data_IF_417607568320
#
_entry.id   IF_417607568320
#
_cell.length_a   1.000
_cell.length_b   1.000
_cell.length_c   1.000
_cell.angle_alpha   90.00
_cell.angle_beta   90.00
_cell.angle_gamma   90.00
#
_symmetry.space_group_name_H-M   'P 1'
#
loop_
_entity.id
_entity.type
_entity.pdbx_description
1 polymer ?
#
# COMPACT_ATOMS: atom_id res chain seq x y z
N UNK A 1 9.37 4.22 1.15
CA UNK A 1 10.01 4.81 -0.12
C UNK A 1 9.02 4.99 -0.63
N UNK A 2 9.19 6.32 -1.33
CA UNK A 2 8.36 7.29 -2.33
C UNK A 2 7.67 6.54 -3.54
N UNK A 3 6.18 6.69 -3.79
CA UNK A 3 5.45 6.16 -5.08
C UNK A 3 4.60 7.33 -5.44
N UNK A 4 4.37 7.78 -6.46
CA UNK A 4 3.57 8.14 -7.18
C UNK A 4 2.26 7.41 -7.79
N UNK A 5 1.36 7.91 -7.23
CA UNK A 5 -0.29 7.40 -7.59
C UNK A 5 -1.21 8.10 -8.14
N UNK A 6 -1.53 7.89 -9.38
CA UNK A 6 -2.90 8.43 -9.65
C UNK A 6 -4.73 8.32 -9.07
N UNK A 7 -4.85 9.05 -7.99
CA UNK A 7 -6.12 8.43 -6.86
C UNK A 7 -6.86 9.96 -7.66
N UNK A 8 -8.47 9.75 -7.48
CA UNK A 8 -9.47 10.72 -8.05
C UNK A 8 -8.96 11.01 -9.02
N UNK A 9 -8.29 11.10 -10.22
CA UNK A 9 -8.28 11.52 -10.80
C UNK A 9 -6.53 12.52 -11.38
N UNK A 10 -6.32 12.98 -9.58
CA UNK A 10 -5.16 13.35 -9.45
C UNK A 10 -4.02 12.52 -8.97
N UNK A 11 -2.81 12.69 -9.53
CA UNK A 11 -0.97 12.40 -9.13
C UNK A 11 -1.04 12.66 -7.91
N UNK A 12 -0.75 12.14 -6.84
CA UNK A 12 -0.38 11.93 -5.57
C UNK A 12 1.06 11.50 -5.16
N UNK A 13 1.83 11.55 -4.30
CA UNK A 13 2.82 10.87 -3.75
C UNK A 13 2.62 10.28 -2.71
N UNK A 14 2.93 9.30 -2.88
CA UNK A 14 2.87 8.41 -1.12
C UNK A 14 4.07 8.22 -1.08
N UNK A 15 3.76 7.54 0.19
CA UNK A 15 5.11 6.54 1.13
C UNK A 15 4.94 5.72 1.67
N UNK A 16 4.98 4.50 1.11
CA UNK A 16 5.09 3.09 1.54
C UNK A 16 6.14 2.55 2.27
N UNK A 17 5.94 2.25 2.93
CA UNK A 17 6.71 1.34 4.02
C UNK A 17 5.65 -0.15 4.69
N UNK A 18 6.69 -1.16 4.38
CA UNK A 18 6.03 -2.54 5.12
C UNK A 18 6.77 -2.07 6.56
N UNK A 19 5.36 -2.69 7.48
CA UNK A 19 5.78 -3.28 9.17
C UNK A 19 4.95 -4.24 9.58
N UNK A 20 5.02 -4.64 10.91
CA UNK A 20 4.90 -5.38 11.70
C UNK A 20 3.52 -5.00 12.92
N UNK A 21 2.31 -4.84 12.57
CA UNK A 21 1.46 -4.88 13.67
C UNK A 21 0.68 -6.07 14.29
N UNK A 22 1.33 -6.06 15.60
CA UNK A 22 1.24 -7.40 16.30
C UNK A 22 1.81 -8.61 15.46
N UNK A 23 0.96 -9.67 14.99
CA UNK A 23 1.72 -10.80 14.04
C UNK A 23 1.32 -10.86 12.74
N UNK A 24 0.63 -9.40 12.31
CA UNK A 24 0.09 -9.22 10.71
C UNK A 24 1.63 -8.47 10.06
N UNK A 25 1.33 -8.73 9.15
CA UNK A 25 2.24 -8.14 8.00
C UNK A 25 2.08 -7.20 7.49
N UNK A 26 2.05 -5.83 7.95
CA UNK A 26 0.93 -4.52 7.30
C UNK A 26 2.16 -3.57 6.09
N UNK A 27 1.06 -2.76 5.08
CA UNK A 27 1.76 -2.06 4.82
C UNK A 27 1.12 -0.33 5.05
N UNK A 28 2.09 0.18 5.63
CA UNK A 28 1.75 1.76 6.19
C UNK A 28 2.04 2.76 4.72
N UNK A 29 1.07 3.29 4.73
CA UNK A 29 0.97 4.37 3.30
C UNK A 29 0.51 5.47 4.00
N UNK A 30 1.40 6.80 3.65
CA UNK A 30 1.50 8.27 4.19
C UNK A 30 1.26 8.59 2.97
N UNK A 31 0.37 9.63 3.15
CA UNK A 31 0.08 11.19 2.10
C UNK A 31 0.82 12.20 2.63
N UNK A 32 0.96 13.16 1.67
CA UNK A 32 1.40 14.14 1.44
C UNK A 32 0.75 15.22 2.64
N UNK A 33 -0.41 15.04 2.65
CA UNK A 33 -1.32 15.96 3.87
C UNK A 33 -0.81 15.14 5.31
N UNK A 34 -0.03 14.59 5.63
CA UNK A 34 -0.01 13.85 6.79
C UNK A 34 -0.86 12.77 6.97
N UNK A 35 -1.92 12.01 6.00
CA UNK A 35 -2.59 11.27 6.40
C UNK A 35 -1.83 9.66 6.35
N UNK A 36 -1.80 9.20 7.33
CA UNK A 36 -1.27 7.53 7.10
C UNK A 36 -2.30 6.54 7.63
N UNK A 37 -2.38 5.75 6.94
CA UNK A 37 -3.54 3.86 6.38
C UNK A 37 -2.36 3.38 6.59
N UNK A 38 -3.04 2.07 7.48
CA UNK A 38 -2.59 0.87 7.62
C UNK A 38 -3.39 -0.08 6.52
N UNK A 39 -2.42 -0.83 5.49
CA UNK A 39 -3.16 -2.04 4.46
C UNK A 39 -2.89 -3.05 4.76
N UNK A 40 -3.49 -4.34 4.50
CA UNK A 40 -3.03 -5.61 5.00
C UNK A 40 -3.70 -6.55 4.00
N UNK A 41 -3.35 -7.37 3.59
CA UNK A 41 -3.65 -8.41 2.82
C UNK A 41 -4.69 -9.65 3.02
N UNK A 42 -5.53 -10.11 3.10
CA UNK A 42 -6.30 -11.22 3.52
C UNK A 42 -6.66 -12.37 1.89
N UNK A 43 -5.91 -13.21 1.86
CA UNK A 43 -5.81 -13.91 1.18
C UNK A 43 -6.16 -13.09 -0.66
N UNK A 44 -6.65 -12.89 -1.26
CA UNK A 44 -6.61 -11.82 -2.59
C UNK A 44 -6.70 -10.16 -2.41
N UNK A 45 -7.66 -9.76 -1.21
CA UNK A 45 -8.54 -8.69 -1.06
C UNK A 45 -7.19 -8.21 -0.27
N UNK A 46 -7.21 -6.43 -0.69
CA UNK A 46 -6.31 -5.78 0.01
C UNK A 46 -7.47 -4.78 1.35
N UNK A 47 -7.56 -4.91 2.54
CA UNK A 47 -8.24 -4.53 3.35
C UNK A 47 -7.44 -2.82 4.16
N UNK A 48 -8.21 -2.36 4.86
CA UNK A 48 -7.67 -1.05 5.97
C UNK A 48 -8.33 -1.53 7.26
N UNK A 49 -6.94 -0.92 7.94
CA UNK A 49 -7.15 -1.44 9.44
C UNK A 49 -8.03 -0.53 10.38
N UNK A 50 -8.33 0.97 10.55
CA UNK A 50 -9.22 1.81 10.96
C UNK A 50 -9.31 3.22 10.54
N UNK A 51 -10.39 4.10 11.25
CA UNK A 51 -10.90 5.48 10.70
C UNK A 51 -11.09 5.79 9.80
N UNK A 52 -10.03 6.03 8.46
CA UNK A 52 -10.24 7.24 7.43
C UNK A 52 -10.48 6.29 6.52
N UNK A 53 -11.91 6.13 5.91
CA UNK A 53 -12.10 4.92 4.66
C UNK A 53 -12.35 5.34 3.96
N UNK A 54 -10.97 4.72 3.03
CA UNK A 54 -10.52 5.37 1.57
C UNK A 54 -12.17 4.32 0.66
N UNK A 55 -12.37 5.10 -0.09
CA UNK A 55 -13.07 4.63 -1.19
C UNK A 55 -12.77 3.40 -1.88
N UNK A 56 -13.51 2.46 -2.35
CA UNK A 56 -12.57 0.98 -2.96
C UNK A 56 -11.90 1.44 -3.96
N UNK A 57 -11.94 2.33 -4.52
CA UNK A 57 -11.61 2.19 -6.02
C UNK A 57 -9.98 2.88 -5.78
N UNK A 58 -9.77 3.57 -4.50
CA UNK A 58 -8.41 4.28 -3.90
C UNK A 58 -7.86 2.81 -3.33
N UNK A 59 -8.30 2.41 -2.39
CA UNK A 59 -8.28 1.03 -2.04
C UNK A 59 -7.55 0.17 -3.01
N UNK A 60 -8.08 -0.50 -3.96
CA UNK A 60 -7.43 -1.24 -5.07
C UNK A 60 -6.17 -0.94 -5.95
N UNK A 61 -6.16 0.59 -6.23
CA UNK A 61 -5.23 0.96 -6.63
C UNK A 61 -3.85 1.22 -5.78
N UNK A 62 -4.01 1.31 -4.38
CA UNK A 62 -3.16 1.05 -3.54
C UNK A 62 -2.10 0.20 -3.59
N UNK A 63 -3.53 -1.34 -3.09
CA UNK A 63 -3.26 -2.44 -3.05
C UNK A 63 -2.64 -3.15 -4.06
N UNK A 64 -2.93 -2.70 -5.57
CA UNK A 64 -2.01 -3.05 -6.73
C UNK A 64 -0.82 -2.70 -6.95
N UNK A 65 -0.03 -1.12 -6.20
CA UNK A 65 0.97 -0.38 -6.41
C UNK A 65 2.04 -1.48 -5.20
N UNK A 66 1.41 -2.18 -4.11
CA UNK A 66 1.56 -2.73 -3.35
C UNK A 66 1.85 -3.84 -3.47
N UNK A 67 1.37 -4.78 -4.77
CA UNK A 67 1.89 -6.19 -4.73
C UNK A 67 2.81 -5.75 -6.09
N UNK A 68 2.54 -4.54 -6.89
CA UNK A 68 4.05 -4.59 -7.83
C UNK A 68 5.06 -4.41 -7.20
N UNK A 69 5.31 -3.57 -5.59
CA UNK A 69 6.23 -3.68 -5.10
C UNK A 69 6.97 -4.77 -4.61
N UNK A 70 5.67 -5.92 -4.59
CA UNK A 70 6.15 -7.68 -3.98
C UNK A 70 6.61 -8.15 -4.78
N UNK A 71 5.87 -7.74 -5.98
CA UNK A 71 6.45 -8.79 -7.21
C UNK A 71 8.04 -8.13 -7.90
N UNK A 72 8.29 -6.96 -7.57
CA UNK A 72 9.85 -6.77 -7.67
C UNK A 72 10.81 -6.52 -7.05
N UNK A 73 10.09 -6.96 -5.61
CA UNK A 73 11.12 -7.55 -4.69
C UNK A 73 11.76 -8.58 -4.69
N UNK A 74 10.67 -9.77 -5.28
CA UNK A 74 10.94 -11.06 -5.16
C UNK A 74 11.40 -10.93 -6.74
N UNK A 75 11.58 -10.57 -7.76
CA UNK A 75 12.45 -10.81 -8.82
C UNK A 75 13.77 -10.09 -8.53
N UNK A 76 13.84 -9.41 -7.61
CA UNK A 76 15.38 -9.39 -7.53
C UNK A 76 15.83 -10.20 -6.38
N UNK A 77 15.40 -11.20 -5.77
CA UNK A 77 15.92 -12.12 -4.69
C UNK A 77 16.08 -13.45 -5.83
N UNK A 78 15.52 -13.69 -6.68
CA UNK A 78 15.89 -14.76 -7.75
C UNK A 78 16.55 -14.89 -8.94
N UNK A 79 17.45 -13.90 -8.88
CA UNK A 79 18.52 -14.06 -9.22
C UNK A 79 20.02 -14.55 -8.69
N UNK A 80 19.70 -16.10 -8.31
CA UNK A 80 21.17 -16.56 -7.26
C UNK A 80 20.99 -18.05 -7.74
#
# INVERSE_FOLDING_TARGET
>A
MKYKIKLAGRAQLVEISSAYFKAWHVWNVKFEDGKAIMLFKLGSDWMQRNEDYLEEHVLRSLGNLIDKIISARKRVVSIR
#
